data_IF_606018356242
#
_entry.id   IF_606018356242
#
_cell.length_a   1.000
_cell.length_b   1.000
_cell.length_c   1.000
_cell.angle_alpha   90.00
_cell.angle_beta   90.00
_cell.angle_gamma   90.00
#
_symmetry.space_group_name_H-M   'P 1'
#
loop_
_entity.id
_entity.type
_entity.pdbx_description
1 polymer ?
#
# COMPACT_ATOMS: atom_id res chain seq x y z
N UNK A 1 44.46 -31.03 -13.10
CA UNK A 1 44.28 -29.72 -13.32
C UNK A 1 43.14 -29.38 -13.87
N UNK A 2 42.57 -30.04 -15.10
CA UNK A 2 40.96 -29.59 -15.17
C UNK A 2 40.34 -30.22 -14.77
N UNK A 3 40.18 -31.57 -14.05
CA UNK A 3 39.10 -32.10 -13.43
C UNK A 3 38.95 -31.48 -11.88
N UNK A 4 40.47 -31.23 -11.62
CA UNK A 4 40.21 -30.32 -10.42
C UNK A 4 39.65 -28.60 -10.33
N UNK A 5 40.20 -28.22 -11.46
CA UNK A 5 39.41 -26.94 -11.33
C UNK A 5 38.04 -27.08 -11.95
N UNK A 6 37.41 -28.07 -12.46
CA UNK A 6 36.16 -27.93 -12.43
C UNK A 6 35.01 -28.73 -11.33
N UNK A 7 36.14 -29.70 -10.37
CA UNK A 7 35.32 -29.66 -9.26
C UNK A 7 35.18 -28.35 -8.15
N UNK A 8 36.67 -27.88 -8.02
CA UNK A 8 36.76 -26.44 -7.80
C UNK A 8 35.26 -25.29 -8.38
N UNK A 9 35.39 -25.56 -9.89
CA UNK A 9 34.17 -24.69 -10.16
C UNK A 9 32.51 -25.33 -9.25
N UNK A 10 32.67 -26.32 -9.21
CA UNK A 10 30.91 -27.08 -9.21
C UNK A 10 31.14 -26.86 -7.51
N UNK A 11 31.85 -26.91 -6.62
CA UNK A 11 32.55 -26.64 -5.15
C UNK A 11 31.94 -25.38 -4.65
N UNK A 12 32.48 -24.14 -5.28
CA UNK A 12 32.52 -22.46 -5.92
C UNK A 12 31.00 -22.23 -6.52
N UNK A 13 30.09 -23.18 -6.72
CA UNK A 13 28.99 -22.90 -7.37
C UNK A 13 27.95 -22.33 -6.38
N UNK A 14 26.83 -21.70 -6.72
CA UNK A 14 25.71 -21.60 -5.53
C UNK A 14 24.85 -22.57 -5.59
N UNK A 15 24.94 -23.49 -6.38
CA UNK A 15 24.72 -25.28 -6.12
C UNK A 15 25.23 -25.98 -5.27
N UNK A 16 26.24 -25.76 -4.68
CA UNK A 16 26.66 -26.50 -3.89
C UNK A 16 26.16 -26.18 -2.31
N UNK A 17 25.96 -25.07 -2.12
CA UNK A 17 25.20 -23.43 -1.14
C UNK A 17 23.90 -23.59 -1.09
N UNK A 18 23.04 -24.48 -1.88
CA UNK A 18 21.58 -24.50 -1.89
C UNK A 18 21.01 -25.24 0.03
N UNK A 19 20.36 -23.88 0.25
CA UNK A 19 19.73 -24.39 1.52
C UNK A 19 18.17 -24.96 1.34
N UNK A 20 17.85 -26.04 2.15
CA UNK A 20 16.69 -26.05 1.81
C UNK A 20 15.63 -24.58 1.64
N UNK A 21 15.87 -23.87 2.55
CA UNK A 21 14.85 -22.76 3.35
C UNK A 21 14.92 -22.04 1.93
N UNK A 22 16.23 -22.03 1.07
CA UNK A 22 16.47 -21.08 -0.05
C UNK A 22 15.39 -21.72 -1.25
N UNK A 23 15.44 -22.98 -1.46
CA UNK A 23 14.54 -24.21 -2.17
C UNK A 23 13.25 -23.42 -2.24
N UNK A 24 13.01 -23.46 -1.08
CA UNK A 24 11.59 -23.30 -0.68
C UNK A 24 11.24 -21.43 -1.26
N UNK A 25 11.90 -20.52 -0.69
CA UNK A 25 11.79 -19.47 -1.21
C UNK A 25 11.67 -19.30 -2.69
N UNK A 26 12.86 -19.93 -3.54
CA UNK A 26 12.43 -19.87 -5.04
C UNK A 26 11.66 -20.25 -5.48
N UNK A 27 10.98 -21.64 -5.00
CA UNK A 27 9.87 -21.69 -5.39
C UNK A 27 8.59 -20.88 -5.09
N UNK A 28 8.39 -20.34 -4.13
CA UNK A 28 7.34 -19.11 -3.55
C UNK A 28 7.61 -18.33 -5.00
N UNK A 29 8.95 -17.73 -4.90
CA UNK A 29 9.67 -16.70 -6.08
C UNK A 29 8.33 -16.58 -7.34
N UNK A 30 8.69 -17.82 -7.86
CA UNK A 30 8.35 -18.65 -8.86
C UNK A 30 7.17 -18.60 -9.09
N UNK A 31 6.02 -18.98 -8.01
CA UNK A 31 5.01 -18.75 -7.95
C UNK A 31 3.87 -17.33 -7.46
N UNK A 32 4.95 -16.38 -6.89
CA UNK A 32 4.57 -15.16 -7.18
C UNK A 32 4.58 -14.63 -8.14
N UNK A 33 5.73 -14.85 -9.03
CA UNK A 33 5.65 -14.20 -10.66
C UNK A 33 4.68 -15.09 -11.53
N UNK A 34 4.52 -16.54 -11.25
CA UNK A 34 2.99 -16.91 -11.97
C UNK A 34 2.17 -16.19 -11.66
N UNK A 35 1.58 -15.94 -10.43
CA UNK A 35 0.38 -14.81 -9.83
C UNK A 35 0.60 -13.55 -10.73
N UNK A 36 1.90 -13.05 -10.63
CA UNK A 36 1.74 -11.49 -11.63
C UNK A 36 1.20 -11.23 -12.66
N UNK A 37 1.93 -12.69 -13.55
CA UNK A 37 1.87 -12.35 -15.14
C UNK A 37 0.59 -13.35 -15.67
N UNK A 38 0.34 -14.26 -14.88
CA UNK A 38 -0.42 -15.48 -15.35
C UNK A 38 -1.69 -15.27 -14.87
N UNK A 39 -2.22 -14.90 -13.60
CA UNK A 39 -3.91 -14.30 -13.09
C UNK A 39 -3.40 -12.77 -12.85
N UNK A 40 -2.38 -11.65 -13.21
CA UNK A 40 -2.75 -10.30 -13.32
C UNK A 40 -2.74 -9.87 -12.05
N UNK A 41 -2.22 -10.77 -10.87
CA UNK A 41 -2.11 -9.80 -9.34
C UNK A 41 -1.51 -8.66 -9.44
N UNK A 42 -1.37 -7.42 -9.42
CA UNK A 42 -1.07 -6.36 -9.10
C UNK A 42 0.32 -6.34 -9.88
N UNK A 43 0.50 -7.02 -10.99
CA UNK A 43 1.64 -7.02 -11.91
C UNK A 43 2.65 -5.92 -11.53
N UNK A 44 2.60 -4.53 -11.52
CA UNK A 44 3.81 -3.63 -11.73
C UNK A 44 4.50 -3.33 -9.99
N UNK A 45 3.73 -4.68 -9.03
CA UNK A 45 4.80 -4.35 -8.06
C UNK A 45 5.03 -5.58 -7.66
N UNK A 46 3.93 -6.72 -7.74
CA UNK A 46 4.21 -7.75 -7.45
C UNK A 46 5.47 -8.78 -8.26
N UNK A 47 5.81 -8.18 -9.16
CA UNK A 47 6.81 -8.88 -10.25
C UNK A 47 8.18 -8.55 -9.91
N UNK A 48 8.43 -7.12 -9.58
CA UNK A 48 9.41 -6.63 -8.97
C UNK A 48 10.01 -7.04 -7.88
N UNK A 49 9.27 -7.06 -6.85
CA UNK A 49 8.73 -8.06 -5.52
C UNK A 49 9.20 -9.72 -5.64
N UNK A 50 8.92 -10.44 -6.68
CA UNK A 50 8.85 -11.45 -6.48
C UNK A 50 10.23 -12.16 -7.28
N UNK A 51 10.81 -10.78 -8.34
CA UNK A 51 11.99 -11.27 -8.58
C UNK A 51 13.49 -11.05 -7.60
N UNK A 52 13.01 -9.64 -6.74
CA UNK A 52 13.97 -9.59 -5.68
C UNK A 52 14.02 -10.62 -4.91
N UNK A 53 12.74 -11.34 -4.62
CA UNK A 53 12.98 -12.39 -3.54
C UNK A 53 13.44 -13.44 -4.04
N UNK A 54 14.03 -14.19 -5.46
CA UNK A 54 14.51 -14.78 -6.11
C UNK A 54 15.99 -14.61 -6.22
N UNK A 55 16.25 -13.30 -6.60
CA UNK A 55 17.62 -13.08 -6.40
C UNK A 55 18.11 -13.09 -5.39
N UNK A 56 17.89 -13.21 -4.03
CA UNK A 56 18.08 -12.64 -3.01
C UNK A 56 18.36 -14.19 -2.30
N UNK A 57 18.13 -15.19 -2.83
CA UNK A 57 17.40 -16.30 -2.37
C UNK A 57 18.38 -17.28 -3.25
N UNK A 58 19.28 -16.96 -4.36
CA UNK A 58 19.99 -17.61 -5.22
C UNK A 58 21.35 -16.97 -4.30
N UNK A 59 22.54 -18.26 -3.72
CA UNK A 59 23.51 -18.31 -3.02
C UNK A 59 24.54 -17.42 -3.57
N UNK A 60 24.92 -17.00 -2.91
CA UNK A 60 26.93 -16.68 -3.56
C UNK A 60 26.80 -15.31 -4.11
N UNK A 61 25.25 -14.70 -4.56
CA UNK A 61 25.80 -13.50 -4.87
C UNK A 61 25.73 -12.04 -4.79
N UNK A 62 25.77 -12.08 -3.50
CA UNK A 62 26.59 -10.64 -2.76
C UNK A 62 25.15 -9.84 -2.75
N UNK A 63 23.98 -9.61 -3.75
CA UNK A 63 23.73 -8.50 -4.32
C UNK A 63 23.13 -7.72 -2.59
N UNK A 64 22.88 -8.15 -1.69
CA UNK A 64 22.08 -7.71 -0.55
C UNK A 64 23.48 -7.36 0.69
N UNK A 65 24.94 -7.81 0.07
CA UNK A 65 26.09 -7.58 0.78
C UNK A 65 26.17 -6.22 1.73
N UNK A 66 25.98 -5.80 2.88
CA UNK A 66 26.58 -4.79 3.55
C UNK A 66 28.38 -4.38 3.11
N UNK A 67 28.90 -3.21 3.04
CA UNK A 67 30.28 -3.26 2.17
C UNK A 67 31.11 -3.65 3.39
N UNK A 68 31.69 -4.00 3.60
CA UNK A 68 32.73 -4.73 4.94
C UNK A 68 33.51 -3.87 5.26
N UNK A 69 34.07 -2.78 4.32
CA UNK A 69 35.15 -1.46 4.78
C UNK A 69 34.17 -0.48 3.74
N UNK A 70 34.87 0.97 4.37
CA UNK A 70 34.73 2.18 3.55
C UNK A 70 35.48 1.65 2.20
N UNK A 71 36.29 0.91 1.83
CA UNK A 71 36.95 0.67 0.52
C UNK A 71 36.39 -0.51 -0.36
N UNK A 72 35.45 -1.75 0.58
CA UNK A 72 34.89 -2.53 -0.48
C UNK A 72 33.62 -2.02 -0.49
N UNK A 73 33.04 -2.39 -1.56
CA UNK A 73 31.49 -1.65 -2.24
C UNK A 73 30.67 -3.06 -1.69
N UNK A 74 29.98 -2.61 -1.15
CA UNK A 74 28.35 -3.41 -0.88
C UNK A 74 27.91 -3.49 -2.29
N UNK A 75 26.85 -5.15 -2.18
CA UNK A 75 26.46 -5.22 -3.12
C UNK A 75 25.01 -4.49 -3.63
N UNK A 76 24.78 -4.63 -5.20
CA UNK A 76 24.15 -3.53 -6.11
C UNK A 76 22.56 -3.44 -4.95
N UNK A 77 22.09 -4.59 -5.13
CA UNK A 77 20.18 -4.45 -4.06
C UNK A 77 20.90 -3.91 -2.61
N UNK A 78 21.81 -3.77 -1.98
CA UNK A 78 22.02 -3.00 -0.92
C UNK A 78 21.87 -1.53 -0.63
N UNK A 79 22.56 -0.91 -1.87
CA UNK A 79 22.93 0.35 -2.18
C UNK A 79 21.25 0.73 -2.62
N UNK A 80 20.54 -0.01 -3.53
CA UNK A 80 19.23 0.61 -4.16
C UNK A 80 18.11 0.80 -2.85
N UNK A 81 18.43 -0.58 -1.77
CA UNK A 81 17.68 -0.38 -0.93
C UNK A 81 17.77 0.76 0.65
N UNK A 82 18.81 0.95 0.36
CA UNK A 82 18.71 2.43 0.81
C UNK A 82 17.95 3.49 1.00
N UNK A 83 17.49 3.77 -0.47
CA UNK A 83 16.09 4.61 -0.56
C UNK A 83 14.88 3.88 -0.42
N UNK A 84 14.84 2.62 0.16
CA UNK A 84 13.86 2.44 1.13
C UNK A 84 14.07 2.43 2.85
N UNK A 85 14.91 2.05 3.34
CA UNK A 85 15.29 2.07 4.76
C UNK A 85 15.63 3.60 4.95
N UNK A 86 15.87 4.69 3.66
CA UNK A 86 16.07 6.26 4.17
C UNK A 86 14.25 7.09 4.28
N UNK A 87 13.52 5.87 3.21
CA UNK A 87 12.25 6.84 3.38
C UNK A 87 11.71 7.48 2.15
N UNK A 88 12.96 7.39 1.02
CA UNK A 88 13.32 8.02 -0.43
C UNK A 88 11.96 7.61 -1.03
N UNK A 89 12.05 6.23 -1.20
CA UNK A 89 11.08 5.79 -2.21
C UNK A 89 9.45 5.68 -2.23
N UNK A 90 9.20 5.29 -0.74
CA UNK A 90 7.61 5.46 -0.01
C UNK A 90 7.62 7.09 -0.68
N UNK A 91 7.90 8.28 -0.34
CA UNK A 91 7.68 9.92 -0.43
C UNK A 91 7.97 9.75 -1.96
N UNK A 92 8.57 9.32 -2.42
CA UNK A 92 8.21 9.55 -4.37
C UNK A 92 7.13 9.09 -4.87
N UNK A 93 6.95 7.67 -4.06
CA UNK A 93 5.57 7.35 -4.91
C UNK A 93 4.63 8.30 -4.51
N UNK A 94 4.40 9.00 -3.54
CA UNK A 94 3.43 9.36 -2.48
C UNK A 94 2.99 10.78 -3.61
N UNK A 95 4.57 11.12 -4.36
CA UNK A 95 4.44 12.56 -5.26
C UNK A 95 4.06 11.83 -6.44
N UNK A 96 4.32 11.03 -6.90
CA UNK A 96 3.88 10.30 -8.16
C UNK A 96 1.79 10.24 -7.88
N UNK A 97 1.69 9.50 -6.98
CA UNK A 97 0.39 9.46 -6.83
C UNK A 97 -0.47 10.78 -6.62
N UNK A 98 0.03 11.55 -5.82
CA UNK A 98 -0.67 12.95 -5.81
C UNK A 98 -0.80 13.80 -7.27
N UNK A 99 0.18 13.23 -7.84
CA UNK A 99 -0.30 13.94 -9.61
C UNK A 99 -1.19 13.50 -10.20
N UNK A 100 -1.70 11.32 -10.21
CA UNK A 100 -2.33 11.26 -10.59
C UNK A 100 -3.89 11.03 -9.92
N UNK A 101 -3.88 11.81 -8.83
CA UNK A 101 -4.83 11.87 -7.76
C UNK A 101 -5.99 13.13 -8.17
N UNK A 102 -7.22 12.80 -8.38
CA UNK A 102 -8.11 13.98 -8.36
C UNK A 102 -9.17 14.11 -7.12
N UNK A 103 -8.32 15.23 -6.41
CA UNK A 103 -9.28 15.33 -4.99
C UNK A 103 -10.69 16.05 -5.31
N UNK A 104 -11.08 16.44 -6.79
CA UNK A 104 -11.99 17.56 -6.78
C UNK A 104 -13.59 16.66 -5.65
N UNK A 105 -13.09 15.15 -5.85
CA UNK A 105 -14.63 14.42 -5.58
C UNK A 105 -14.60 14.57 -3.87
N UNK A 106 -13.62 14.74 -3.23
CA UNK A 106 -13.79 15.34 -1.87
C UNK A 106 -13.97 16.40 -1.41
N UNK A 107 -12.97 17.19 -2.14
CA UNK A 107 -13.59 18.43 -1.59
C UNK A 107 -15.22 18.83 -2.15
N UNK A 108 -15.78 18.39 -3.37
CA UNK A 108 -16.94 18.49 -3.71
C UNK A 108 -17.94 17.69 -2.42
N UNK A 109 -17.25 17.25 -1.55
CA UNK A 109 -18.34 16.31 -0.47
C UNK A 109 -16.99 15.95 0.48
N UNK A 110 -16.97 16.99 1.68
CA UNK A 110 -15.84 16.89 2.58
C UNK A 110 -15.86 16.05 3.83
N UNK A 111 -17.66 15.20 3.86
CA UNK A 111 -18.07 14.22 4.41
C UNK A 111 -17.58 12.97 4.34
N UNK A 112 -16.90 12.65 3.36
CA UNK A 112 -16.17 11.80 2.65
C UNK A 112 -14.80 11.23 3.18
N UNK A 113 -13.97 12.24 4.51
CA UNK A 113 -12.99 12.01 5.51
C UNK A 113 -13.75 11.19 6.41
N UNK A 114 -14.74 11.06 6.31
CA UNK A 114 -15.55 10.39 7.97
C UNK A 114 -15.14 8.49 7.43
N UNK A 115 -15.59 8.74 6.04
CA UNK A 115 -15.63 7.46 5.53
C UNK A 115 -13.88 6.54 5.61
N UNK A 116 -13.04 7.81 4.79
CA UNK A 116 -11.60 7.26 4.80
C UNK A 116 -11.06 7.15 6.53
N UNK A 117 -11.59 8.07 7.31
CA UNK A 117 -11.20 8.22 8.68
C UNK A 117 -11.74 6.04 9.82
N UNK A 118 -12.90 6.21 8.55
CA UNK A 118 -13.95 4.65 9.25
C UNK A 118 -13.43 3.59 8.81
N UNK A 119 -12.33 3.59 7.58
CA UNK A 119 -11.96 2.63 7.18
C UNK A 119 -10.28 2.38 7.64
N UNK A 120 -10.03 3.07 8.71
CA UNK A 120 -8.16 2.95 9.33
C UNK A 120 -8.92 2.28 10.71
N UNK A 121 -10.37 1.99 11.07
CA UNK A 121 -10.82 0.86 12.05
C UNK A 121 -9.70 -0.27 11.90
N UNK A 122 -9.78 -1.12 11.08
CA UNK A 122 -9.01 -1.98 10.72
C UNK A 122 -7.31 -2.26 11.07
N UNK A 123 -6.90 -0.70 10.77
CA UNK A 123 -5.59 -0.64 11.56
C UNK A 123 -5.82 -0.35 12.70
N UNK A 124 -6.77 -0.09 13.60
CA UNK A 124 -6.81 -0.21 14.90
C UNK A 124 -6.80 -1.64 15.66
N UNK A 125 -7.82 -2.19 15.11
CA UNK A 125 -8.16 -3.68 14.97
C UNK A 125 -7.04 -4.75 15.05
N UNK A 126 -6.51 -4.31 13.90
CA UNK A 126 -5.03 -5.37 14.21
C UNK A 126 -4.16 -4.85 14.72
N UNK A 127 -3.56 -3.56 14.93
CA UNK A 127 -2.97 -3.56 16.11
C UNK A 127 -3.01 -4.12 17.48
N UNK A 128 -4.27 -4.12 17.98
CA UNK A 128 -4.56 -4.77 19.30
C UNK A 128 -4.64 -6.16 19.08
N UNK A 129 -5.09 -6.62 17.84
CA UNK A 129 -4.83 -8.31 18.06
C UNK A 129 -3.47 -8.82 18.17
N UNK A 130 -2.30 -7.66 17.33
CA UNK A 130 -1.21 -8.64 17.68
C UNK A 130 -0.38 -7.90 18.87
N UNK A 131 -0.54 -7.25 19.15
CA UNK A 131 -0.49 -6.76 20.56
C UNK A 131 -0.74 -7.81 21.70
N UNK A 132 -2.26 -8.45 21.65
CA UNK A 132 -2.80 -9.77 22.41
C UNK A 132 -1.64 -10.80 21.75
N UNK A 133 -1.30 -11.31 20.88
CA UNK A 133 -0.66 -12.43 20.20
C UNK A 133 0.59 -12.36 20.87
N UNK A 134 1.07 -11.24 21.41
CA UNK A 134 2.35 -11.01 21.58
C UNK A 134 3.46 -10.63 21.13
N UNK A 135 3.01 -9.99 19.86
CA UNK A 135 4.22 -9.07 19.11
C UNK A 135 4.40 -7.32 19.98
N UNK A 136 5.64 -7.14 19.84
CA UNK A 136 6.28 -5.64 20.73
C UNK A 136 4.79 -4.67 19.73
N UNK A 137 5.03 -3.21 20.29
CA UNK A 137 4.22 -2.65 20.23
C UNK A 137 4.31 -1.61 18.84
N UNK A 138 5.78 -1.79 18.41
CA UNK A 138 6.28 -1.37 17.39
C UNK A 138 5.99 -2.54 15.73
N UNK A 139 5.91 -3.76 16.32
CA UNK A 139 5.59 -5.30 15.45
C UNK A 139 4.13 -4.66 15.09
N UNK A 140 3.20 -4.73 15.74
CA UNK A 140 1.66 -4.25 16.15
C UNK A 140 1.94 -3.30 15.55
N UNK A 141 2.13 -2.33 15.68
CA UNK A 141 2.02 -0.74 14.75
C UNK A 141 2.30 -1.19 12.91
N UNK A 142 3.18 -1.79 12.70
CA UNK A 142 3.69 -1.96 11.61
C UNK A 142 2.86 -2.73 10.81
N UNK A 143 2.13 -4.29 11.31
CA UNK A 143 1.41 -5.33 11.22
C UNK A 143 -0.10 -4.69 10.94
N UNK A 144 -0.54 -3.35 11.75
CA UNK A 144 -1.85 -3.06 12.02
C UNK A 144 -1.64 -1.73 10.66
N UNK A 145 -0.99 -1.15 10.19
CA UNK A 145 -0.60 -0.64 9.14
C UNK A 145 -1.02 -1.22 7.55
N UNK A 146 -0.68 -2.33 7.37
CA UNK A 146 -1.68 -3.01 6.35
C UNK A 146 -3.47 -2.55 5.97
N UNK A 147 -4.23 -2.42 7.47
CA UNK A 147 -5.44 -2.59 7.33
C UNK A 147 -5.48 -0.99 6.39
N UNK A 148 -5.14 0.10 5.95
CA UNK A 148 -4.98 0.90 5.46
C UNK A 148 -4.87 0.82 4.19
N UNK A 149 -4.88 -0.35 3.55
CA UNK A 149 -4.36 -0.71 2.33
C UNK A 149 -3.37 0.35 1.53
N UNK A 150 -2.52 0.33 1.92
CA UNK A 150 -1.22 1.07 1.02
C UNK A 150 -0.47 1.13 1.43
N UNK A 151 0.35 0.38 0.65
CA UNK A 151 1.73 -0.01 0.37
C UNK A 151 2.96 0.77 0.74
N UNK A 152 3.01 1.60 0.30
CA UNK A 152 4.28 2.60 0.27
C UNK A 152 4.05 3.38 1.86
N UNK A 153 2.90 3.46 2.39
CA UNK A 153 2.86 3.56 3.94
C UNK A 153 3.68 2.63 4.87
N UNK A 154 2.89 1.53 4.44
CA UNK A 154 3.09 0.07 5.55
C UNK A 154 4.57 0.23 5.45
N UNK A 155 5.50 0.25 3.92
CA UNK A 155 7.12 0.27 3.38
C UNK A 155 7.20 1.34 4.61
N UNK A 156 6.98 2.44 4.65
CA UNK A 156 7.73 3.69 5.38
C UNK A 156 7.58 3.74 6.76
N UNK A 157 6.49 2.80 7.35
CA UNK A 157 6.23 2.77 8.76
C UNK A 157 7.13 1.85 9.24
N UNK A 158 7.29 0.30 8.23
CA UNK A 158 7.41 -1.02 8.71
C UNK A 158 9.34 -0.55 8.90
N UNK A 159 9.72 0.20 7.75
CA UNK A 159 11.43 0.70 8.02
C UNK A 159 11.98 1.40 9.04
N UNK A 160 11.26 1.93 9.71
CA UNK A 160 11.53 2.58 11.23
C UNK A 160 11.11 1.89 12.36
N UNK A 161 9.87 0.96 12.54
CA UNK A 161 9.75 0.71 13.77
C UNK A 161 10.05 -0.91 13.94
N UNK A 162 9.69 -1.50 12.68
CA UNK A 162 10.32 -2.95 12.81
C UNK A 162 10.97 -3.98 11.29
N UNK A 163 12.22 -3.12 11.13
CA UNK A 163 12.83 -3.21 10.00
C UNK A 163 12.92 -4.57 9.37
N UNK A 164 13.00 -5.80 10.37
CA UNK A 164 12.82 -6.95 10.34
C UNK A 164 11.37 -7.90 9.54
N UNK A 165 10.82 -7.23 9.64
CA UNK A 165 9.29 -7.91 9.05
C UNK A 165 8.97 -7.12 8.06
N UNK A 166 9.77 -6.75 7.54
CA UNK A 166 9.54 -5.66 6.43
C UNK A 166 9.24 -6.45 4.96
N UNK A 167 9.94 -7.48 4.42
CA UNK A 167 9.46 -8.51 3.60
C UNK A 167 8.11 -9.01 3.74
N UNK A 168 7.84 -9.81 4.92
CA UNK A 168 6.31 -10.45 5.23
C UNK A 168 5.33 -9.04 5.01
N UNK A 169 5.58 -8.01 5.90
CA UNK A 169 4.28 -6.89 5.57
C UNK A 169 4.03 -6.04 4.56
N UNK A 170 5.20 -5.91 3.74
CA UNK A 170 5.46 -5.63 2.10
C UNK A 170 4.08 -6.53 1.10
N UNK A 171 4.89 -7.69 0.99
CA UNK A 171 4.31 -9.12 0.63
C UNK A 171 2.60 -9.14 0.62
N UNK A 172 2.18 -8.79 2.06
CA UNK A 172 0.78 -8.90 2.66
C UNK A 172 0.18 -8.20 2.14
N UNK A 173 0.60 -6.80 1.84
CA UNK A 173 0.02 -5.29 1.47
C UNK A 173 -0.20 -5.43 0.32
N UNK A 174 0.93 -5.85 -0.70
CA UNK A 174 0.45 -5.77 -2.06
C UNK A 174 -0.49 -6.86 -2.36
N UNK A 175 -0.18 -7.83 -1.86
CA UNK A 175 -1.18 -9.05 -2.17
C UNK A 175 -2.72 -8.74 -1.53
N UNK A 176 -3.26 -8.27 -0.63
CA UNK A 176 -4.21 -7.95 -0.38
C UNK A 176 -4.98 -6.85 -1.16
N UNK A 177 -3.93 -5.62 -1.82
CA UNK A 177 -4.15 -4.95 -2.47
C UNK A 177 -4.76 -5.38 -3.99
N UNK A 178 -4.31 -6.63 -4.22
CA UNK A 178 -4.49 -7.48 -5.60
C UNK A 178 -5.88 -7.86 -5.28
N UNK A 179 -6.00 -8.71 -3.84
CA UNK A 179 -7.57 -8.99 -3.81
C UNK A 179 -8.50 -8.43 -3.40
N UNK A 180 -8.61 -7.22 -3.37
CA UNK A 180 -10.13 -6.28 -3.41
C UNK A 180 -10.72 -6.43 -3.86
N UNK A 181 -10.92 -7.14 -5.39
CA UNK A 181 -11.99 -7.57 -6.10
C UNK A 181 -13.25 -8.25 -5.42
N UNK A 182 -11.95 -9.40 -4.91
CA UNK A 182 -12.65 -10.70 -4.17
C UNK A 182 -13.01 -10.68 -2.60
N UNK A 183 -12.44 -9.94 -2.19
CA UNK A 183 -12.52 -9.54 -0.56
C UNK A 183 -13.84 -8.54 0.04
N UNK A 184 -13.55 -7.73 -0.78
CA UNK A 184 -14.81 -6.48 -0.62
C UNK A 184 -16.12 -6.68 -1.04
N UNK A 185 -16.74 -7.23 -2.39
CA UNK A 185 -18.14 -7.78 -2.56
C UNK A 185 -18.38 -8.21 -1.77
N UNK A 186 -18.12 -9.16 -1.43
CA UNK A 186 -19.03 -10.54 0.02
C UNK A 186 -19.02 -9.29 0.97
N UNK A 187 -18.24 -8.84 2.10
CA UNK A 187 -18.50 -7.72 2.69
C UNK A 187 -19.28 -6.79 2.52
N UNK A 188 -19.27 -6.12 1.47
CA UNK A 188 -20.36 -5.27 0.52
C UNK A 188 -21.71 -6.08 1.03
N UNK A 189 -21.91 -7.21 0.22
CA UNK A 189 -23.20 -7.73 0.24
C UNK A 189 -23.87 -7.73 1.85
N UNK A 190 -22.81 -8.53 2.53
CA UNK A 190 -23.38 -9.02 3.89
C UNK A 190 -23.82 -7.70 4.79
N UNK A 191 -22.75 -6.38 4.63
CA UNK A 191 -23.36 -5.42 5.13
C UNK A 191 -24.32 -4.40 5.06
N UNK A 192 -24.60 -4.55 3.66
CA UNK A 192 -25.69 -3.52 3.13
C UNK A 192 -26.74 -4.32 2.86
N UNK A 193 -27.81 -3.83 2.70
CA UNK A 193 -29.32 -4.50 2.32
C UNK A 193 -29.45 -3.55 0.37
N UNK A 194 -30.79 -4.95 -0.09
CA UNK A 194 -30.45 -4.25 -1.53
C UNK A 194 -31.51 -3.10 -1.50
N UNK A 195 -31.93 -2.79 -1.00
CA UNK A 195 -32.63 -1.02 -0.91
C UNK A 195 -31.53 -0.33 -0.94
N UNK A 196 -30.60 0.06 -0.20
CA UNK A 196 -29.41 0.33 0.19
C UNK A 196 -28.44 0.40 -0.79
N UNK A 197 -28.05 -0.73 -1.58
CA UNK A 197 -27.40 -0.75 -2.87
C UNK A 197 -28.15 -0.33 -4.01
N UNK A 198 -28.95 -0.11 -4.03
CA UNK A 198 -30.03 1.03 -5.51
C UNK A 198 -30.19 2.32 -5.14
N UNK A 199 -29.44 2.76 -4.38
CA UNK A 199 -29.64 4.32 -4.32
C UNK A 199 -28.64 4.86 -5.16
N UNK A 200 -29.11 5.87 -6.02
CA UNK A 200 -28.88 6.66 -6.38
C UNK A 200 -27.91 7.97 -5.79
N UNK A 201 -27.01 8.28 -6.36
CA UNK A 201 -26.75 9.29 -5.37
C UNK A 201 -26.66 10.70 -6.73
N UNK A 202 -27.10 11.56 -6.09
CA UNK A 202 -27.20 13.32 -7.15
C UNK A 202 -25.86 13.58 -7.38
N UNK A 203 -25.61 14.34 -8.51
CA UNK A 203 -23.92 14.48 -9.14
C UNK A 203 -23.51 15.67 -7.95
N UNK A 204 -22.02 15.27 -8.04
CA UNK A 204 -21.19 16.20 -7.26
C UNK A 204 -21.01 17.74 -7.54
N UNK A 205 -20.69 18.53 -6.99
CA UNK A 205 -21.12 19.99 -7.33
C UNK A 205 -19.81 20.39 -8.05
N UNK A 206 -19.59 21.19 -8.98
CA UNK A 206 -18.56 21.54 -9.45
C UNK A 206 -17.18 22.37 -8.21
N UNK A 207 -16.21 21.70 -8.55
CA UNK A 207 -15.17 22.37 -7.56
C UNK A 207 -14.45 23.51 -8.16
N UNK A 208 -13.89 24.53 -8.02
CA UNK A 208 -13.44 25.56 -8.80
C UNK A 208 -11.84 25.58 -9.31
N UNK A 209 -10.88 26.13 -9.89
CA UNK A 209 -9.72 25.72 -9.91
C UNK A 209 -8.75 26.23 -8.49
N UNK A 210 -9.37 27.06 -7.92
CA UNK A 210 -9.23 27.74 -7.08
C UNK A 210 -9.07 26.66 -6.05
N UNK A 211 -10.38 26.36 -5.42
CA UNK A 211 -10.21 25.27 -4.55
C UNK A 211 -9.41 24.48 -4.76
N UNK A 212 -9.40 23.22 -5.97
CA UNK A 212 -7.99 22.54 -6.54
C UNK A 212 -7.00 22.57 -6.52
N UNK A 213 -6.71 24.34 -6.30
CA UNK A 213 -5.21 24.24 -6.25
C UNK A 213 -4.89 24.68 -4.30
N UNK A 214 -5.73 25.71 -3.59
CA UNK A 214 -5.60 25.73 -2.38
C UNK A 214 -5.60 24.86 -0.94
N UNK A 215 -6.55 23.54 -1.62
CA UNK A 215 -6.31 22.14 -0.84
C UNK A 215 -5.20 21.40 -0.55
N UNK A 216 -4.19 21.45 -1.55
CA UNK A 216 -2.96 20.80 -1.16
C UNK A 216 -2.07 21.68 -0.33
N UNK A 217 -1.97 22.53 -0.43
CA UNK A 217 -1.47 23.98 0.62
C UNK A 217 -1.98 23.35 1.94
N UNK A 218 -3.20 23.91 1.89
CA UNK A 218 -4.10 23.71 3.22
C UNK A 218 -4.28 22.62 4.21
N UNK A 219 -4.12 21.55 3.30
CA UNK A 219 -3.72 19.94 4.03
C UNK A 219 -2.59 19.60 4.43
N UNK A 220 -1.64 20.52 3.88
CA UNK A 220 -0.03 20.46 4.22
C UNK A 220 0.44 20.65 4.98
N UNK A 221 0.04 22.34 5.18
CA UNK A 221 0.12 22.94 6.31
C UNK A 221 -0.55 22.43 8.02
N UNK A 222 -2.02 22.13 7.58
CA UNK A 222 -2.85 21.39 8.88
C UNK A 222 -2.07 20.01 9.23
N UNK A 223 -1.68 19.65 8.29
CA UNK A 223 -1.64 17.73 8.71
C UNK A 223 -0.07 17.49 9.46
N UNK A 224 0.73 18.95 8.97
CA UNK A 224 2.37 18.74 9.14
C UNK A 224 2.45 19.44 10.20
N UNK A 225 1.45 20.31 10.34
CA UNK A 225 1.41 21.33 11.92
C UNK A 225 1.05 20.42 13.27
N UNK A 226 0.13 19.67 12.56
CA UNK A 226 -0.44 18.95 13.50
C UNK A 226 0.22 17.63 13.81
N UNK A 227 1.07 17.30 13.34
CA UNK A 227 1.79 16.02 13.06
C UNK A 227 3.15 15.96 11.71
N UNK A 228 4.02 16.29 12.57
CA UNK A 228 4.99 16.89 11.77
C UNK A 228 5.92 15.33 11.28
N UNK A 229 5.81 14.35 12.13
CA UNK A 229 6.38 13.19 11.43
C UNK A 229 5.55 12.14 9.56
N UNK A 230 4.51 13.15 9.86
CA UNK A 230 3.55 12.51 7.99
C UNK A 230 4.18 13.74 6.86
N UNK A 231 4.85 14.72 7.47
CA UNK A 231 5.55 15.63 6.14
C UNK A 231 5.85 15.28 5.21
N UNK A 232 7.10 13.88 4.84
CA UNK A 232 7.34 13.19 3.60
C UNK A 232 6.69 12.40 3.02
N UNK A 233 5.38 12.04 3.74
CA UNK A 233 4.21 11.41 2.62
C UNK A 233 3.25 12.37 2.34
N UNK A 234 2.75 13.16 3.56
CA UNK A 234 1.61 14.25 3.05
C UNK A 234 2.13 15.35 2.01
N UNK A 235 3.34 15.49 2.56
CA UNK A 235 4.18 16.69 1.61
C UNK A 235 4.55 16.21 0.10
N UNK A 236 4.54 15.20 -0.39
CA UNK A 236 5.44 14.96 -1.01
C UNK A 236 3.85 14.50 -2.32
N UNK A 237 2.75 13.67 -1.68
CA UNK A 237 1.39 13.85 -1.80
C UNK A 237 0.60 14.80 -2.56
N UNK A 238 0.89 15.72 -1.62
CA UNK A 238 0.15 17.18 -2.14
C UNK A 238 1.19 17.97 -2.76
N UNK A 239 2.20 17.79 -2.80
CA UNK A 239 3.42 18.43 -4.00
C UNK A 239 2.65 17.94 -5.27
N UNK A 240 2.98 16.75 -5.53
CA UNK A 240 2.29 16.01 -6.54
C UNK A 240 0.90 16.25 -7.23
N UNK A 241 -0.03 16.80 -6.21
CA UNK A 241 -1.48 17.34 -6.69
C UNK A 241 -1.24 18.16 -6.95
N UNK A 242 -0.03 19.44 -6.29
CA UNK A 242 -0.32 20.98 -6.70
C UNK A 242 0.29 20.91 -8.40
N UNK A 243 1.46 19.79 -8.81
CA UNK A 243 1.69 20.08 -9.48
C UNK A 243 0.92 20.09 -10.62
N UNK A 244 -0.19 19.05 -10.98
CA UNK A 244 -1.14 18.37 -11.36
C UNK A 244 -2.33 20.23 -11.48
N UNK A 245 -2.62 20.37 -10.19
CA UNK A 245 -3.56 21.71 -10.41
C UNK A 245 -3.51 22.95 -10.87
N UNK A 246 -1.64 22.95 -10.71
CA UNK A 246 -1.71 24.18 -11.32
C UNK A 246 -1.85 24.57 -12.24
N UNK A 247 -1.69 23.99 -13.67
CA UNK A 247 -1.41 24.20 -14.47
C UNK A 247 -0.47 24.55 -15.32
N UNK A 248 0.64 24.77 -14.58
CA UNK A 248 2.10 25.51 -15.26
C UNK A 248 2.95 24.74 -14.47
N UNK A 249 3.09 23.24 -14.33
CA UNK A 249 3.76 21.79 -13.98
C UNK A 249 3.58 21.12 -14.70
N UNK A 250 2.83 20.93 -16.14
CA UNK A 250 2.28 20.19 -16.65
C UNK A 250 3.90 19.02 -17.26
N UNK A 251 4.60 18.87 -17.66
CA UNK A 251 5.68 18.46 -17.29
C UNK A 251 6.40 17.98 -16.25
N UNK A 252 6.26 18.38 -15.46
CA UNK A 252 6.54 17.77 -13.80
C UNK A 252 5.36 16.72 -13.34
N UNK A 253 4.49 17.60 -13.54
CA UNK A 253 3.21 16.25 -13.18
C UNK A 253 3.23 15.05 -14.48
N UNK A 254 3.74 15.20 -15.12
CA UNK A 254 3.17 13.78 -16.52
C UNK A 254 4.84 12.98 -16.01
N UNK A 255 5.78 13.27 -15.53
CA UNK A 255 7.35 12.70 -15.07
C UNK A 255 6.93 12.07 -13.77
N UNK A 256 5.94 13.01 -12.70
CA UNK A 256 5.98 12.37 -11.63
C UNK A 256 5.15 11.17 -12.13
N UNK A 257 3.80 11.70 -12.39
CA UNK A 257 2.81 10.29 -12.49
C UNK A 257 3.02 9.05 -13.50
N UNK A 258 4.17 8.86 -14.40
CA UNK A 258 4.36 8.29 -15.51
C UNK A 258 5.60 8.12 -15.00
N UNK A 259 7.17 8.76 -15.22
CA UNK A 259 8.54 8.07 -15.63
C UNK A 259 9.04 7.86 -14.39
N UNK A 260 8.91 8.45 -13.44
CA UNK A 260 9.27 8.43 -12.06
C UNK A 260 8.47 7.54 -10.92
N UNK A 261 7.48 7.35 -11.14
CA UNK A 261 6.73 6.24 -10.03
C UNK A 261 7.37 5.48 -10.47
N UNK A 262 7.16 4.84 -11.68
CA UNK A 262 7.04 3.38 -12.26
C UNK A 262 8.84 3.30 -12.07
N UNK A 263 10.22 4.22 -12.20
CA UNK A 263 11.59 4.00 -12.02
C UNK A 263 11.79 3.74 -10.35
N UNK A 264 10.89 4.27 -9.44
CA UNK A 264 11.20 4.44 -8.48
C UNK A 264 10.08 2.60 -7.67
N UNK A 265 9.23 2.30 -8.27
CA UNK A 265 8.10 1.17 -7.63
C UNK A 265 9.22 0.03 -8.88
N UNK A 266 10.01 -0.23 -9.36
CA UNK A 266 11.09 -1.14 -9.90
C UNK A 266 11.95 -1.17 -8.78
N UNK A 267 12.69 0.11 -8.19
CA UNK A 267 13.26 0.02 -7.04
C UNK A 267 13.14 -0.58 -6.04
N UNK A 268 11.83 0.07 -5.31
CA UNK A 268 11.22 -0.29 -4.46
C UNK A 268 10.92 -2.14 -4.30
N UNK A 269 10.14 -2.13 -5.52
CA UNK A 269 9.84 -3.55 -5.52
C UNK A 269 11.30 -4.60 -5.49
N UNK A 270 11.94 -4.90 -6.00
CA UNK A 270 12.85 -5.50 -6.65
C UNK A 270 14.07 -5.70 -4.86
N UNK A 271 13.90 -4.82 -4.12
CA UNK A 271 14.80 -4.42 -3.26
C UNK A 271 14.07 -4.72 -1.88
N UNK A 272 12.74 -4.26 -1.62
CA UNK A 272 11.29 -5.14 -0.47
C UNK A 272 12.41 -6.49 -0.93
N UNK A 273 11.46 -6.79 -2.10
CA UNK A 273 11.54 -8.64 -2.49
C UNK A 273 12.62 -8.90 -1.94
N UNK A 274 14.03 -8.35 -2.20
CA UNK A 274 15.41 -8.91 -1.40
C UNK A 274 15.76 -8.84 -0.16
N UNK A 275 14.64 -8.42 0.46
CA UNK A 275 14.78 -8.97 2.28
C UNK A 275 13.95 -10.05 2.75
N UNK A 276 13.57 -10.28 1.50
CA UNK A 276 12.42 -11.90 2.06
C UNK A 276 13.68 -13.33 1.83
N UNK A 277 14.51 -13.68 2.54
CA UNK A 277 15.67 -14.34 2.82
C UNK A 277 14.77 -15.43 3.81
N UNK A 278 15.21 -16.59 3.03
CA UNK A 278 14.55 -18.22 3.61
C UNK A 278 14.52 -17.75 5.32
N UNK A 279 15.59 -17.76 5.46
CA UNK A 279 15.85 -17.67 7.04
C UNK A 279 14.99 -16.98 7.96
N UNK A 280 14.72 -15.77 7.54
CA UNK A 280 13.55 -14.57 8.23
C UNK A 280 12.22 -14.77 7.56
N UNK A 281 12.25 -15.39 6.52
CA UNK A 281 10.84 -15.38 5.94
C UNK A 281 9.99 -16.84 6.43
N UNK A 282 10.97 -17.60 6.38
CA UNK A 282 10.10 -19.23 6.59
C UNK A 282 9.92 -19.40 8.29
N UNK A 283 9.30 -18.18 8.94
CA UNK A 283 9.24 -18.22 10.47
C UNK A 283 7.29 -18.51 10.41
N UNK A 284 7.26 -18.87 11.96
CA UNK A 284 5.31 -19.12 11.84
C UNK A 284 5.01 -17.68 11.96
N UNK A 285 5.88 -16.64 12.08
CA UNK A 285 5.69 -15.05 12.86
C UNK A 285 4.99 -14.97 11.47
N UNK A 286 5.66 -14.92 10.33
CA UNK A 286 5.08 -14.50 8.90
C UNK A 286 3.96 -15.04 8.47
N UNK A 287 3.34 -16.06 8.18
CA UNK A 287 1.93 -16.96 8.32
C UNK A 287 1.38 -16.10 8.94
N UNK A 288 1.41 -15.85 10.37
CA UNK A 288 0.70 -15.16 11.31
C UNK A 288 0.41 -13.29 10.69
N UNK A 289 1.64 -13.01 10.61
CA UNK A 289 1.18 -11.42 9.55
C UNK A 289 0.64 -11.65 9.17
N UNK A 290 0.71 -12.44 7.76
CA UNK A 290 -0.49 -12.47 6.52
C UNK A 290 -1.65 -12.61 7.02
N UNK A 291 -1.93 -13.81 8.25
CA UNK A 291 -3.31 -13.56 8.56
C UNK A 291 -3.95 -12.18 8.99
N UNK A 292 -2.90 -12.25 9.99
CA UNK A 292 -3.69 -10.73 10.28
C UNK A 292 -3.83 -9.05 9.73
N UNK A 293 -3.00 -9.18 8.38
CA UNK A 293 -3.20 -8.33 7.41
C UNK A 293 -4.63 -8.39 7.01
N UNK A 294 -5.06 -9.65 6.52
CA UNK A 294 -6.06 -10.04 5.90
C UNK A 294 -7.25 -9.27 6.85
N UNK A 295 -6.91 -9.78 7.90
CA UNK A 295 -8.04 -9.19 8.87
C UNK A 295 -7.97 -7.83 8.93
N UNK A 296 -7.02 -7.15 9.38
CA UNK A 296 -6.69 -5.69 9.02
C UNK A 296 -7.45 -5.00 7.87
N UNK A 297 -7.06 -5.45 6.70
CA UNK A 297 -8.03 -5.09 5.91
C UNK A 297 -9.61 -5.71 5.54
N UNK A 298 -9.52 -6.30 6.02
CA UNK A 298 -11.07 -6.62 5.97
C UNK A 298 -12.12 -5.68 7.11
N UNK A 299 -11.58 -5.43 8.27
CA UNK A 299 -12.06 -4.94 9.42
C UNK A 299 -11.75 -3.02 8.82
N UNK A 300 -10.87 -2.79 8.02
CA UNK A 300 -10.87 -1.54 7.29
C UNK A 300 -12.06 -1.49 6.27
N UNK A 301 -12.48 -2.26 5.65
CA UNK A 301 -13.07 -2.54 4.51
C UNK A 301 -14.74 -1.96 5.38
N UNK A 302 -14.94 -2.78 6.86
CA UNK A 302 -16.45 -3.17 7.49
C UNK A 302 -16.43 -1.27 7.98
N UNK A 303 -14.93 -1.11 9.02
CA UNK A 303 -15.39 0.15 9.24
C UNK A 303 -16.02 1.48 8.23
N UNK A 304 -15.49 1.01 6.83
CA UNK A 304 -15.87 2.18 5.88
C UNK A 304 -17.21 2.10 5.47
N UNK A 305 -17.77 0.60 4.87
CA UNK A 305 -18.96 0.45 5.04
C UNK A 305 -20.34 0.77 5.87
N UNK A 306 -19.71 0.38 7.15
CA UNK A 306 -20.63 1.29 9.04
C UNK A 306 -20.47 2.67 8.59
N UNK A 307 -19.67 3.25 8.45
CA UNK A 307 -19.62 4.79 8.52
C UNK A 307 -20.85 5.36 6.95
N UNK A 308 -20.74 4.60 5.98
CA UNK A 308 -21.58 5.05 5.28
C UNK A 308 -22.90 4.48 5.15
N UNK A 309 -22.69 3.22 6.33
CA UNK A 309 -24.54 3.00 6.51
C UNK A 309 -25.29 4.25 7.19
N UNK A 310 -24.29 4.35 8.00
CA UNK A 310 -24.60 5.72 9.24
C UNK A 310 -24.68 6.78 8.36
N UNK A 311 -24.08 7.30 7.24
CA UNK A 311 -24.12 8.39 6.75
C UNK A 311 -25.72 8.17 5.89
N UNK A 312 -25.75 6.97 5.21
CA UNK A 312 -26.81 6.72 4.07
C UNK A 312 -28.27 7.19 5.34
N UNK A 313 -28.21 6.53 6.68
CA UNK A 313 -29.34 6.98 7.97
C UNK A 313 -29.34 8.04 8.22
N UNK A 314 -28.04 8.85 8.49
CA UNK A 314 -28.25 10.14 8.89
C UNK A 314 -28.72 11.04 7.44
N UNK A 315 -28.63 11.03 6.44
CA UNK A 315 -29.34 11.77 5.14
C UNK A 315 -30.32 11.44 4.60
N UNK A 316 -30.95 10.37 4.97
CA UNK A 316 -32.52 9.82 5.03
C UNK A 316 -32.01 9.22 3.64
N UNK A 317 -31.36 8.45 3.30
CA UNK A 317 -31.08 7.56 2.10
C UNK A 317 -30.43 8.38 0.89
N UNK A 318 -29.75 9.46 0.77
CA UNK A 318 -29.20 10.02 0.17
C UNK A 318 -27.79 9.48 -0.43
N UNK A 319 -27.18 8.90 0.39
CA UNK A 319 -25.86 8.37 0.40
C UNK A 319 -25.45 6.60 0.27
N UNK A 320 -25.13 6.53 -0.88
CA UNK A 320 -25.01 4.77 -1.17
C UNK A 320 -23.91 4.25 -0.27
N UNK A 321 -24.25 3.44 0.79
CA UNK A 321 -23.54 2.65 1.32
C UNK A 321 -22.60 2.10 1.02
N UNK A 322 -22.11 1.49 -0.47
CA UNK A 322 -21.38 1.03 -1.09
C UNK A 322 -20.05 1.54 -1.09
N UNK A 323 -20.07 2.98 -1.42
CA UNK A 323 -18.89 4.03 -1.48
C UNK A 323 -17.93 4.10 0.12
N UNK A 324 -18.67 3.39 1.22
CA UNK A 324 -17.97 3.09 2.13
C UNK A 324 -16.61 2.42 2.28
N UNK A 325 -16.93 1.33 1.11
CA UNK A 325 -15.96 0.19 0.93
C UNK A 325 -14.46 0.58 0.19
N UNK A 326 -14.97 1.99 -0.39
CA UNK A 326 -14.10 2.63 -1.07
C UNK A 326 -13.10 3.41 -0.25
N UNK A 327 -13.37 3.78 0.96
CA UNK A 327 -12.34 4.47 2.16
C UNK A 327 -11.15 3.84 2.44
N UNK A 328 -10.79 2.42 2.11
CA UNK A 328 -9.44 2.08 2.03
C UNK A 328 -8.29 2.52 0.94
N UNK A 329 -7.20 2.88 1.09
CA UNK A 329 -6.34 3.64 0.41
C UNK A 329 -5.86 3.15 -0.81
N UNK A 330 -6.57 2.16 -1.49
CA UNK A 330 -6.52 1.04 -2.84
C UNK A 330 -7.09 2.39 -3.80
N UNK A 331 -6.54 3.50 -4.06
CA UNK A 331 -6.90 4.38 -5.27
C UNK A 331 -6.77 3.72 -6.71
N UNK A 332 -7.31 3.37 -7.96
CA UNK A 332 -8.46 3.26 -7.26
C UNK A 332 -9.52 2.40 -7.59
N UNK A 333 -8.50 1.41 -7.33
CA UNK A 333 -8.83 -0.41 -7.43
C UNK A 333 -10.38 0.13 -6.76
N UNK A 334 -10.52 0.33 -5.26
CA UNK A 334 -11.65 0.13 -4.16
C UNK A 334 -12.50 1.03 -5.03
N UNK A 335 -12.87 1.87 -5.70
CA UNK A 335 -13.55 2.58 -6.07
C UNK A 335 -14.29 2.28 -7.04
N UNK A 336 -13.64 1.62 -7.65
CA UNK A 336 -14.10 0.50 -8.86
C UNK A 336 -14.81 -0.94 -8.61
N UNK A 337 -14.61 -1.01 -7.38
CA UNK A 337 -15.65 -2.06 -7.03
C UNK A 337 -16.99 -1.56 -6.09
N UNK A 338 -16.63 -0.58 -6.03
CA UNK A 338 -17.83 -0.07 -5.29
C UNK A 338 -18.48 0.29 -6.35
N UNK A 339 -17.91 1.22 -7.81
CA UNK A 339 -18.98 0.87 -9.14
C UNK A 339 -19.79 -0.53 -9.26
N UNK A 340 -18.49 -1.19 -9.75
CA UNK A 340 -19.19 -2.54 -10.45
C UNK A 340 -20.54 -3.05 -9.25
N UNK A 341 -20.11 -3.04 -7.70
CA UNK A 341 -21.35 -3.76 -7.05
C UNK A 341 -22.26 -2.83 -6.86
N UNK A 342 -22.64 -1.67 -7.32
CA UNK A 342 -22.95 -0.57 -7.35
C UNK A 342 -23.98 -0.79 -8.98
N UNK A 343 -23.25 -1.57 -10.05
CA UNK A 343 -24.09 -1.30 -11.05
C UNK A 343 -25.13 -2.76 -11.50
N UNK A 344 -24.33 -3.56 -10.85
CA UNK A 344 -24.72 -4.85 -10.25
C UNK A 344 -26.59 -4.87 -9.35
N UNK A 345 -26.19 -3.76 -8.61
CA UNK A 345 -27.82 -3.63 -7.96
C UNK A 345 -28.50 -3.05 -8.70
N UNK A 346 -27.99 -1.93 -9.81
CA UNK A 346 -28.74 -0.64 -10.17
C UNK A 346 -27.87 -0.85 -11.27
N UNK A 347 -28.38 -0.86 -12.68
CA UNK A 347 -27.47 -0.56 -14.32
C UNK A 347 -27.15 0.83 -14.16
N UNK A 348 -27.81 1.92 -13.77
CA UNK A 348 -27.69 3.05 -13.47
C UNK A 348 -26.91 3.78 -12.93
N UNK A 349 -26.58 2.94 -12.08
CA UNK A 349 -25.98 3.79 -10.62
C UNK A 349 -24.79 4.02 -10.58
N UNK A 350 -23.99 5.19 -10.88
CA UNK A 350 -22.70 5.71 -11.17
C UNK A 350 -22.13 5.94 -9.91
N UNK A 351 -21.87 4.79 -9.74
CA UNK A 351 -20.91 5.50 -7.69
C UNK A 351 -19.40 5.49 -7.78
N UNK A 352 -18.92 5.27 -8.94
CA UNK A 352 -17.28 6.01 -9.34
C UNK A 352 -16.72 7.62 -8.58
N UNK A 353 -17.22 8.62 -9.37
CA UNK A 353 -16.62 9.83 -8.37
C UNK A 353 -17.47 9.76 -7.33
N UNK A 354 -18.39 9.44 -6.70
CA UNK A 354 -18.43 9.13 -5.03
C UNK A 354 -18.06 8.76 -4.36
N UNK A 355 -17.25 7.43 -4.78
CA UNK A 355 -16.27 6.44 -4.27
C UNK A 355 -14.83 7.10 -4.06
N UNK A 356 -14.83 7.86 -5.26
CA UNK A 356 -13.14 8.12 -5.01
C UNK A 356 -12.96 9.38 -4.04
N UNK A 357 -14.02 10.20 -3.65
CA UNK A 357 -13.93 10.94 -2.37
C UNK A 357 -13.44 9.97 -1.40
N UNK A 358 -14.13 9.05 -0.37
CA UNK A 358 -13.79 8.28 0.19
C UNK A 358 -12.45 7.27 0.21
N UNK A 359 -12.21 7.59 -1.35
CA UNK A 359 -11.05 6.74 -1.79
C UNK A 359 -10.01 7.28 -1.18
N UNK A 360 -9.87 8.39 -1.72
CA UNK A 360 -8.99 9.67 -1.63
C UNK A 360 -8.84 10.11 -0.36
N UNK A 361 -9.58 10.08 0.26
CA UNK A 361 -9.61 10.67 1.91
C UNK A 361 -8.95 9.25 3.04
N UNK A 362 -9.35 8.52 2.43
CA UNK A 362 -8.07 7.06 3.06
C UNK A 362 -6.47 6.72 2.43
N UNK A 363 -6.39 7.43 1.30
CA UNK A 363 -4.89 7.98 1.53
C UNK A 363 -4.28 8.59 2.46
N UNK A 364 -4.97 9.87 2.68
CA UNK A 364 -4.46 11.03 3.63
C UNK A 364 -4.83 10.24 4.74
N UNK A 365 -6.03 9.56 5.28
CA UNK A 365 -6.04 9.05 6.74
C UNK A 365 -5.08 7.68 7.06
N UNK A 366 -4.69 6.88 5.78
CA UNK A 366 -3.41 6.20 6.24
C UNK A 366 -2.29 6.39 6.54
N UNK A 367 -2.22 8.03 5.81
CA UNK A 367 -0.58 8.80 5.99
C UNK A 367 -0.69 9.08 7.83
N UNK A 368 -1.68 9.58 8.04
CA UNK A 368 -1.83 10.21 8.89
C UNK A 368 -1.84 9.19 10.16
N UNK A 369 -2.45 7.70 9.96
CA UNK A 369 -2.32 7.20 11.13
C UNK A 369 -0.77 6.50 10.87
N UNK A 370 0.18 6.37 10.06
CA UNK A 370 1.12 5.89 10.00
C UNK A 370 2.28 7.01 10.95
N UNK A 371 1.65 8.03 10.43
CA UNK A 371 2.03 9.41 11.55
C UNK A 371 2.15 9.45 12.89
N UNK A 372 0.66 9.12 13.29
CA UNK A 372 0.12 8.44 14.46
C UNK A 372 1.23 7.70 15.14
N UNK A 373 1.27 6.40 14.40
CA UNK A 373 2.00 5.58 15.27
C UNK A 373 4.06 5.86 15.31
N UNK A 374 4.07 6.21 14.41
CA UNK A 374 4.93 6.92 14.40
C UNK A 374 5.76 7.86 15.85
N UNK A 375 5.18 8.88 15.79
CA UNK A 375 4.55 9.70 16.80
C UNK A 375 4.64 8.97 18.33
N UNK A 376 3.99 7.59 18.45
CA UNK A 376 3.58 6.66 19.77
C UNK A 376 4.81 5.97 20.24
N UNK A 377 5.35 5.13 18.89
CA UNK A 377 6.25 4.04 18.95
C UNK A 377 7.67 3.95 18.57
N UNK A 378 7.79 5.52 17.57
CA UNK A 378 9.21 5.88 17.22
C UNK A 378 10.15 6.40 17.87
#
# INVERSE_FOLDING_TARGET
VFIDSLIKLLNDSGFASLTWQSIVMIIVACVLIYLAIGKKFEPLLLLPIAFGMLLANLPLTGLMAEPASATEPGGLLYYLYLGVKKGIYPSLIFLGIGAMTDFGPLIARPSSLLIGAGSQFGIVVAFIVANLLGFTPQEAASIGIIGGADGPTAIYLTTRLAPHLLASIAIAAYSYMALIPLIQPPLMKLLTTEKERVIQMEQLRTVSKLEKICFPIAVSIFCILLLPSVAPLIGMLMLGNLFKESGVCDRLSDTAQNAMINIVTIFLGVTVGATAVGEKFLQPSTILIILLGLFAFMFSTIGGLLIGKFMCWATKGKINPLIGSAGVSAVPMAARVSQIEGQKANPVNFLLMHAMGPNVAGVIGSAVAAGVLLSLFG
#
